data_IF_635059531134
#
_entry.id   IF_635059531134
#
_cell.length_a   1.000
_cell.length_b   1.000
_cell.length_c   1.000
_cell.angle_alpha   90.00
_cell.angle_beta   90.00
_cell.angle_gamma   90.00
#
_symmetry.space_group_name_H-M   'P 1'
#
loop_
_entity.id
_entity.type
_entity.pdbx_description
1 polymer ?
#
# COMPACT_ATOMS: atom_id res chain seq x y z
N UNK A 1 -11.38 2.09 1.74
CA UNK A 1 -11.07 3.19 0.98
C UNK A 1 -12.21 4.37 1.67
N UNK A 2 -13.58 4.38 0.83
CA UNK A 2 -14.48 4.82 1.09
C UNK A 2 -14.56 5.75 2.61
N UNK A 3 -14.68 4.51 3.73
CA UNK A 3 -15.18 4.85 4.93
C UNK A 3 -13.78 5.75 5.77
N UNK A 4 -12.93 5.42 5.29
CA UNK A 4 -11.82 6.07 5.62
C UNK A 4 -11.36 7.32 5.60
N UNK A 5 -11.24 7.33 4.03
CA UNK A 5 -11.94 8.98 3.02
C UNK A 5 -12.78 10.04 3.67
N UNK A 6 -14.03 9.13 3.92
CA UNK A 6 -14.78 10.19 4.51
C UNK A 6 -14.83 11.03 6.26
N UNK A 7 -13.65 10.05 6.32
CA UNK A 7 -13.18 10.50 7.94
C UNK A 7 -11.83 11.24 7.67
N UNK A 8 -11.18 11.73 6.46
CA UNK A 8 -10.53 12.24 6.32
C UNK A 8 -9.28 11.62 6.80
N UNK A 9 -9.18 10.25 6.66
CA UNK A 9 -8.42 9.45 7.43
C UNK A 9 -6.98 8.54 5.61
N UNK A 10 -5.98 8.39 5.62
CA UNK A 10 -5.31 7.91 4.81
C UNK A 10 -5.47 6.02 5.04
N UNK A 11 -5.37 5.66 3.85
CA UNK A 11 -5.30 4.57 4.41
C UNK A 11 -4.21 3.46 3.44
N UNK A 12 -3.39 2.71 4.10
CA UNK A 12 -2.41 1.56 3.87
C UNK A 12 -3.12 0.20 3.57
N UNK A 13 -2.66 0.22 1.90
CA UNK A 13 -2.81 -1.45 1.67
C UNK A 13 -1.60 -2.10 2.02
N UNK A 14 -2.10 -3.45 2.78
CA UNK A 14 -0.58 -4.08 3.10
C UNK A 14 -0.57 -5.54 2.59
N UNK A 15 0.24 -6.00 2.14
CA UNK A 15 0.07 -7.35 1.08
C UNK A 15 0.10 -7.37 -0.16
N UNK A 16 0.54 -6.19 -0.88
CA UNK A 16 0.86 -6.41 -2.22
C UNK A 16 2.01 -7.09 -2.77
N UNK A 17 1.96 -8.29 -3.33
CA UNK A 17 2.89 -9.43 -3.99
C UNK A 17 2.21 -9.25 -5.37
N UNK A 18 1.59 -9.08 -6.30
CA UNK A 18 1.87 -9.15 -7.73
C UNK A 18 1.13 -7.63 -8.49
N UNK A 19 1.92 -7.30 -9.28
CA UNK A 19 1.42 -6.43 -10.40
C UNK A 19 -0.12 -5.85 -10.49
N UNK A 20 -0.84 -6.93 -10.62
CA UNK A 20 -2.18 -6.88 -11.01
C UNK A 20 -2.63 -6.04 -9.35
N UNK A 21 -2.31 -6.79 -8.51
CA UNK A 21 -3.10 -6.15 -7.12
C UNK A 21 -2.71 -4.72 -6.84
N UNK A 22 -1.46 -4.53 -7.33
CA UNK A 22 -1.25 -2.83 -7.26
C UNK A 22 -2.00 -2.24 -8.18
N UNK A 23 -2.09 -2.68 -9.28
CA UNK A 23 -2.90 -2.39 -10.27
C UNK A 23 -4.21 -1.91 -9.94
N UNK A 24 -4.63 -2.92 -9.59
CA UNK A 24 -6.38 -3.01 -8.90
C UNK A 24 -6.83 -1.82 -7.52
N UNK A 25 -5.60 -1.98 -6.45
CA UNK A 25 -5.54 -0.85 -5.75
C UNK A 25 -5.37 0.90 -6.08
N UNK A 26 -4.37 1.16 -7.32
CA UNK A 26 -4.20 2.49 -7.69
C UNK A 26 -5.54 2.53 -8.51
N UNK A 27 -6.64 1.95 -8.96
CA UNK A 27 -7.94 2.01 -9.23
C UNK A 27 -8.84 2.17 -8.66
N UNK A 28 -8.57 1.94 -6.84
CA UNK A 28 -9.23 2.09 -6.05
C UNK A 28 -8.95 3.20 -5.69
N UNK A 29 -7.90 4.39 -5.99
CA UNK A 29 -7.56 5.47 -5.20
C UNK A 29 -7.10 5.22 -3.64
N UNK A 30 -6.36 4.74 -3.48
CA UNK A 30 -5.26 3.67 -2.15
C UNK A 30 -4.12 4.60 -2.41
N UNK A 31 -3.88 4.90 -1.20
CA UNK A 31 -3.05 6.50 -0.56
C UNK A 31 -1.63 5.82 -0.68
N UNK A 32 -1.46 4.63 0.33
CA UNK A 32 -0.31 4.08 -0.38
C UNK A 32 -0.65 2.64 0.16
N UNK A 33 0.40 2.11 0.07
CA UNK A 33 1.11 0.06 -0.30
C UNK A 33 2.00 -0.16 -0.08
N UNK A 34 2.11 -1.21 0.59
CA UNK A 34 2.91 -2.14 1.49
C UNK A 34 2.87 -3.47 1.31
N UNK A 35 4.56 -4.10 0.68
CA UNK A 35 4.18 -5.58 0.07
C UNK A 35 5.47 -6.12 -0.53
N UNK A 36 5.91 -7.19 -0.64
CA UNK A 36 7.02 -7.97 -1.87
C UNK A 36 7.59 -7.38 -3.01
N UNK A 37 6.35 -7.15 -3.38
CA UNK A 37 6.24 -6.61 -4.89
C UNK A 37 7.17 -5.91 -4.96
N UNK A 38 6.90 -4.59 -3.81
CA UNK A 38 7.80 -3.47 -4.14
C UNK A 38 8.91 -2.95 -3.00
N UNK A 39 9.15 -4.08 -1.82
CA UNK A 39 9.90 -4.17 -0.95
C UNK A 39 10.08 -5.42 0.02
N UNK A 40 10.57 -6.24 0.64
CA UNK A 40 10.97 -6.78 1.79
C UNK A 40 11.30 -6.12 2.44
N UNK A 41 10.50 -6.42 3.92
CA UNK A 41 10.93 -6.18 5.48
C UNK A 41 12.33 -6.39 5.61
N UNK A 42 13.02 -5.02 5.37
CA UNK A 42 14.85 -4.42 5.99
C UNK A 42 14.96 -4.24 7.72
N UNK A 43 16.37 -4.24 7.30
CA UNK A 43 16.98 -3.62 8.62
C UNK A 43 16.75 -2.08 8.81
N UNK A 44 16.68 -1.42 9.87
CA UNK A 44 16.25 0.30 9.68
C UNK A 44 17.55 0.83 8.38
N UNK A 45 18.40 0.58 8.67
CA UNK A 45 19.86 1.43 7.79
C UNK A 45 19.24 1.18 6.52
N UNK A 46 18.46 -0.19 6.43
CA UNK A 46 18.52 0.11 4.63
C UNK A 46 16.87 0.30 4.17
N UNK A 47 16.12 0.72 5.25
CA UNK A 47 14.93 1.30 4.87
C UNK A 47 14.71 2.70 5.37
N UNK A 48 16.09 3.31 4.93
CA UNK A 48 16.08 4.55 3.98
C UNK A 48 15.84 5.00 2.22
#
# INVERSE_FOLDING_TARGET
MLMAHALGLNVVAEGVETPEQLEYLREKDCDEVQGYLLAQPMPGPACM
#
